data_IF_894211799140
#
_entry.id   IF_894211799140
#
_cell.length_a   1.000
_cell.length_b   1.000
_cell.length_c   1.000
_cell.angle_alpha   90.00
_cell.angle_beta   90.00
_cell.angle_gamma   90.00
#
_symmetry.space_group_name_H-M   'P 1'
#
loop_
_entity.id
_entity.type
_entity.pdbx_description
1 polymer ?
#
# COMPACT_ATOMS: atom_id res chain seq x y z
N UNK A 1 4.02 -64.74 -11.78
CA UNK A 1 4.10 -63.46 -12.20
C UNK A 1 2.53 -63.14 -12.81
N UNK A 2 2.56 -62.36 -11.79
CA UNK A 2 0.86 -61.18 -12.45
C UNK A 2 1.38 -59.92 -11.69
N UNK A 3 1.60 -58.94 -12.69
CA UNK A 3 1.83 -57.60 -12.98
C UNK A 3 0.87 -57.01 -12.31
N UNK A 4 -0.15 -56.48 -11.45
CA UNK A 4 -1.27 -56.02 -11.67
C UNK A 4 -0.99 -54.01 -11.25
N UNK A 5 -0.43 -53.29 -12.59
CA UNK A 5 -0.19 -51.74 -12.54
C UNK A 5 -1.13 -51.27 -11.83
N UNK A 6 -0.40 -50.21 -10.73
CA UNK A 6 -1.23 -49.52 -9.89
C UNK A 6 -1.06 -48.09 -10.56
N UNK A 7 -2.14 -47.81 -10.72
CA UNK A 7 -3.09 -46.58 -11.72
C UNK A 7 -2.66 -45.45 -10.29
N UNK A 8 -1.31 -44.77 -10.62
CA UNK A 8 -1.56 -43.40 -9.34
C UNK A 8 -2.52 -42.90 -10.46
N UNK A 9 -4.12 -42.33 -10.22
CA UNK A 9 -4.55 -41.63 -10.26
C UNK A 9 -3.86 -40.08 -9.45
N UNK A 10 -3.20 -39.54 -9.99
CA UNK A 10 -2.52 -38.24 -9.70
C UNK A 10 -3.61 -37.32 -10.20
N UNK A 11 -4.67 -37.18 -9.17
CA UNK A 11 -5.25 -35.45 -9.02
C UNK A 11 -4.62 -34.55 -8.69
N UNK A 12 -4.15 -33.93 -9.90
CA UNK A 12 -3.84 -32.73 -9.74
C UNK A 12 -4.64 -31.62 -10.03
N UNK A 13 -4.61 -31.83 -8.68
CA UNK A 13 -5.45 -30.00 -7.96
C UNK A 13 -4.23 -28.91 -8.97
N UNK A 14 -5.89 -28.15 -9.38
CA UNK A 14 -5.04 -27.23 -10.15
C UNK A 14 -4.45 -26.50 -9.00
N UNK A 15 -2.85 -26.08 -8.85
CA UNK A 15 -2.14 -25.40 -8.26
C UNK A 15 -3.15 -23.81 -8.03
N UNK A 16 -3.60 -23.40 -7.34
CA UNK A 16 -4.44 -22.12 -7.22
C UNK A 16 -2.99 -21.71 -7.50
N UNK A 17 -2.56 -20.80 -8.35
CA UNK A 17 -1.43 -19.64 -8.27
C UNK A 17 -1.87 -18.72 -6.61
N UNK A 18 -1.23 -19.31 -5.37
CA UNK A 18 -1.20 -18.54 -4.50
C UNK A 18 -0.15 -17.81 -4.28
N UNK A 19 -1.14 -16.83 -3.49
CA UNK A 19 0.43 -15.59 -3.16
C UNK A 19 1.79 -16.24 -2.79
N UNK A 20 3.05 -15.65 -2.81
CA UNK A 20 3.81 -16.04 -1.82
C UNK A 20 4.23 -16.13 -0.66
N UNK A 21 2.80 -17.51 0.04
CA UNK A 21 3.01 -16.98 1.65
C UNK A 21 4.11 -17.09 2.20
N UNK A 22 4.20 -16.65 3.42
CA UNK A 22 5.32 -16.70 4.06
C UNK A 22 6.29 -16.36 3.81
N UNK A 23 7.18 -15.54 3.01
CA UNK A 23 8.14 -15.62 1.92
C UNK A 23 9.49 -15.24 3.08
N UNK A 24 9.14 -14.41 4.36
CA UNK A 24 10.61 -14.37 5.73
C UNK A 24 9.48 -14.09 6.76
N UNK A 25 10.27 -13.68 7.86
CA UNK A 25 9.43 -13.80 8.95
C UNK A 25 8.60 -12.66 9.35
N UNK A 26 8.70 -11.64 8.49
CA UNK A 26 8.09 -10.20 8.18
C UNK A 26 6.84 -10.17 7.94
N UNK A 27 6.93 -10.89 6.74
CA UNK A 27 5.71 -10.98 5.54
C UNK A 27 4.86 -12.66 5.63
N UNK A 28 3.24 -11.49 5.60
CA UNK A 28 2.53 -13.39 5.42
C UNK A 28 2.10 -13.30 4.30
N UNK A 29 2.03 -12.69 3.45
CA UNK A 29 2.12 -12.82 1.86
C UNK A 29 2.77 -12.05 0.88
N UNK A 30 3.15 -12.33 -0.47
CA UNK A 30 3.67 -11.25 -1.16
C UNK A 30 3.23 -11.95 -2.96
N UNK A 31 2.84 -10.43 -3.60
CA UNK A 31 2.62 -10.25 -5.11
C UNK A 31 3.33 -9.83 -5.43
N UNK A 32 4.17 -10.28 -6.32
CA UNK A 32 5.53 -9.17 -7.00
C UNK A 32 5.37 -9.55 -8.67
N UNK A 33 3.89 -10.27 -8.78
CA UNK A 33 4.15 -10.19 -10.43
C UNK A 33 4.41 -11.30 -11.22
N UNK A 34 5.53 -12.54 -10.17
CA UNK A 34 5.65 -13.87 -10.96
C UNK A 34 4.70 -14.40 -10.39
N UNK A 35 4.08 -14.99 -12.06
CA UNK A 35 3.19 -15.82 -11.82
C UNK A 35 1.45 -15.57 -10.83
N UNK A 36 1.40 -14.43 -11.13
CA UNK A 36 0.06 -13.39 -10.57
C UNK A 36 -1.22 -14.23 -11.30
N UNK A 37 -2.04 -14.36 -10.44
CA UNK A 37 -3.21 -15.39 -10.52
C UNK A 37 -4.31 -15.09 -9.68
N UNK A 38 -5.11 -15.95 -9.64
CA UNK A 38 -6.59 -15.85 -8.67
C UNK A 38 -6.81 -14.51 -8.10
N UNK A 39 -7.10 -13.46 -9.34
CA UNK A 39 -7.58 -12.21 -9.09
C UNK A 39 -8.97 -12.74 -10.07
N UNK A 40 -9.83 -11.85 -9.60
CA UNK A 40 -11.81 -12.30 -9.89
C UNK A 40 -11.56 -11.46 -11.35
N UNK A 41 -12.68 -11.88 -12.19
CA UNK A 41 -12.84 -11.45 -13.43
C UNK A 41 -13.09 -9.69 -12.92
N UNK A 42 -12.87 -8.75 -13.94
CA UNK A 42 -13.38 -7.20 -14.07
C UNK A 42 -11.96 -6.39 -14.31
N UNK A 43 -11.07 -6.44 -13.39
CA UNK A 43 -9.61 -5.88 -13.36
C UNK A 43 -8.52 -6.94 -14.34
N UNK A 44 -7.66 -6.87 -15.06
CA UNK A 44 -6.44 -7.51 -15.77
C UNK A 44 -5.64 -7.55 -14.97
N UNK A 45 -5.15 -8.13 -14.53
CA UNK A 45 -3.71 -8.41 -13.46
C UNK A 45 -2.54 -8.98 -14.39
N UNK A 46 -1.94 -8.28 -14.76
CA UNK A 46 -0.53 -9.24 -15.95
C UNK A 46 0.66 -8.88 -15.34
N UNK A 47 1.80 -9.96 -15.32
CA UNK A 47 3.26 -9.21 -15.08
C UNK A 47 3.57 -8.19 -16.12
N UNK A 48 4.13 -7.78 -15.72
CA UNK A 48 4.58 -6.78 -16.50
C UNK A 48 6.28 -6.91 -17.09
N UNK A 49 6.76 -7.02 -18.31
CA UNK A 49 8.25 -7.14 -18.41
C UNK A 49 9.78 -6.72 -17.59
N UNK A 50 9.48 -5.50 -17.14
CA UNK A 50 10.55 -4.70 -16.27
C UNK A 50 10.82 -5.19 -14.39
N UNK A 51 9.72 -6.26 -14.63
CA UNK A 51 9.46 -6.86 -13.24
C UNK A 51 8.25 -6.16 -12.65
N UNK A 52 7.25 -7.25 -11.80
CA UNK A 52 6.00 -6.41 -11.04
C UNK A 52 4.68 -6.84 -11.62
N UNK A 53 3.85 -6.36 -11.68
CA UNK A 53 2.51 -6.29 -12.12
C UNK A 53 1.94 -5.33 -12.42
N UNK A 54 0.94 -5.38 -13.63
CA UNK A 54 -0.04 -4.03 -14.05
C UNK A 54 -1.53 -4.29 -13.66
N UNK A 55 -2.13 -3.47 -12.96
CA UNK A 55 -3.37 -3.65 -13.07
C UNK A 55 -4.04 -2.68 -14.00
N UNK A 56 -4.86 -2.89 -14.96
CA UNK A 56 -5.83 -2.60 -16.32
C UNK A 56 -6.89 -2.57 -16.21
N UNK A 57 -7.85 -1.70 -16.89
CA UNK A 57 -9.18 -1.91 -17.22
C UNK A 57 -9.22 -3.74 -17.79
N UNK A 58 -10.98 -3.82 -17.45
CA UNK A 58 -11.26 -4.79 -18.09
C UNK A 58 -12.28 -4.81 -18.28
N UNK A 59 -13.38 -6.02 -17.97
CA UNK A 59 -15.11 -6.12 -17.88
C UNK A 59 -15.99 -5.13 -17.39
N UNK A 60 -15.41 -4.86 -16.01
CA UNK A 60 -15.31 -3.98 -14.85
C UNK A 60 -14.83 -3.12 -13.59
N UNK A 61 -14.67 -1.98 -13.44
CA UNK A 61 -14.04 -1.21 -12.83
C UNK A 61 -13.29 -1.53 -11.08
N UNK A 62 -13.93 -2.94 -11.03
CA UNK A 62 -12.79 -3.26 -9.77
C UNK A 62 -12.85 -5.22 -10.34
N UNK A 63 -11.85 -5.73 -9.02
CA UNK A 63 -11.67 -6.54 -9.69
C UNK A 63 -11.06 -6.68 -7.63
N UNK A 64 -10.76 -8.39 -7.64
CA UNK A 64 -10.08 -8.59 -5.88
C UNK A 64 -9.98 -10.09 -5.76
N UNK A 65 -9.36 -10.36 -4.76
CA UNK A 65 -9.16 -11.82 -3.99
C UNK A 65 -9.15 -11.73 -2.45
N UNK A 66 -9.75 -13.51 -2.21
CA UNK A 66 -9.19 -13.50 -0.91
C UNK A 66 -8.03 -13.71 -0.63
N UNK A 67 -7.17 -13.08 0.44
CA UNK A 67 -6.19 -12.67 0.94
C UNK A 67 -5.92 -13.48 2.47
N UNK A 68 -4.56 -13.99 2.59
CA UNK A 68 -5.06 -14.70 3.83
C UNK A 68 -4.49 -12.99 4.93
N UNK A 69 -4.88 -13.34 6.02
CA UNK A 69 -4.72 -11.63 7.02
C UNK A 69 -4.73 -12.32 8.36
N UNK A 70 -3.77 -11.72 9.35
CA UNK A 70 -3.51 -11.74 10.52
C UNK A 70 -3.21 -10.52 11.19
N UNK A 71 -4.28 -10.25 12.28
CA UNK A 71 -3.78 -8.47 12.96
C UNK A 71 -2.32 -8.61 13.56
N UNK A 72 -1.36 -9.77 13.37
CA UNK A 72 0.04 -9.52 14.17
C UNK A 72 0.49 -8.78 12.27
N UNK A 73 0.03 -8.76 11.23
CA UNK A 73 0.71 -8.33 9.89
C UNK A 73 -0.32 -7.09 9.47
N UNK A 74 -0.37 -5.72 10.34
CA UNK A 74 -1.52 -4.99 10.32
C UNK A 74 -1.17 -4.11 8.50
N UNK A 75 0.30 -4.91 8.21
CA UNK A 75 0.57 -3.56 7.69
C UNK A 75 0.44 -3.71 5.93
N UNK A 76 -0.19 -3.22 4.95
CA UNK A 76 -0.48 -3.50 3.88
C UNK A 76 0.71 -2.23 2.84
N UNK A 77 1.18 -3.09 2.06
CA UNK A 77 2.53 -2.23 1.61
C UNK A 77 2.49 -2.32 0.20
N UNK A 78 2.79 -1.67 -0.39
CA UNK A 78 3.19 -1.67 -2.14
C UNK A 78 3.96 -0.36 -2.64
N UNK A 79 4.66 -0.83 -3.92
CA UNK A 79 5.23 0.59 -5.03
C UNK A 79 4.73 0.46 -5.88
N UNK A 80 4.10 1.50 -6.09
CA UNK A 80 3.85 2.12 -7.76
C UNK A 80 5.10 2.87 -8.56
N UNK A 81 5.34 1.90 -9.25
CA UNK A 81 6.22 2.29 -10.19
C UNK A 81 6.23 3.09 -11.27
N UNK A 82 4.76 2.76 -11.74
CA UNK A 82 4.50 4.02 -12.95
C UNK A 82 2.99 4.01 -12.93
N UNK A 83 2.38 4.61 -13.70
CA UNK A 83 1.28 4.55 -14.67
C UNK A 83 0.92 5.61 -15.47
N UNK A 84 0.00 5.19 -16.64
CA UNK A 84 -0.60 5.53 -17.80
C UNK A 84 -1.86 6.20 -17.36
N UNK A 85 -2.24 7.39 -17.71
CA UNK A 85 -3.51 7.92 -17.86
C UNK A 85 -4.73 7.44 -19.19
N UNK A 86 -5.90 7.09 -18.77
CA UNK A 86 -6.53 6.85 -19.80
C UNK A 86 -7.33 8.36 -19.94
N UNK A 87 -8.18 8.41 -21.14
CA UNK A 87 -9.52 9.41 -20.91
C UNK A 87 -10.66 9.42 -20.00
N UNK A 88 -11.13 9.86 -19.67
CA UNK A 88 -12.41 10.22 -18.43
C UNK A 88 -11.69 10.24 -17.14
N UNK A 89 -12.71 9.54 -15.99
CA UNK A 89 -12.63 9.87 -14.35
C UNK A 89 -11.37 8.93 -14.23
N UNK A 90 -10.64 9.24 -13.50
CA UNK A 90 -9.23 8.70 -13.02
C UNK A 90 -9.40 8.45 -11.51
N UNK A 91 -8.77 7.28 -11.39
CA UNK A 91 -9.16 7.01 -9.74
C UNK A 91 -8.65 5.23 -9.59
N UNK A 92 -7.88 4.90 -8.69
CA UNK A 92 -7.06 3.71 -8.19
C UNK A 92 -7.52 3.99 -6.46
N UNK A 93 -7.82 2.65 -6.14
CA UNK A 93 -8.08 2.29 -4.67
C UNK A 93 -8.12 0.87 -4.26
N UNK A 94 -8.05 0.65 -2.89
CA UNK A 94 -7.84 -0.85 -2.35
C UNK A 94 -8.58 -0.66 -1.31
N UNK A 95 -9.66 -1.44 -0.82
CA UNK A 95 -10.37 -1.70 0.58
C UNK A 95 -11.30 -3.27 0.14
N UNK A 96 -12.11 -3.39 0.86
CA UNK A 96 -12.77 -4.72 1.07
C UNK A 96 -13.87 -4.58 2.29
N UNK A 97 -14.27 -6.46 2.30
CA UNK A 97 -15.06 -6.81 3.02
C UNK A 97 -14.24 -7.72 4.02
N UNK A 98 -14.24 -6.82 5.49
CA UNK A 98 -14.01 -7.64 6.69
C UNK A 98 -12.45 -7.13 6.56
N UNK A 99 -12.19 -5.76 5.84
CA UNK A 99 -10.85 -4.90 6.27
C UNK A 99 -11.45 -3.60 6.49
N UNK A 100 -10.78 -3.04 7.64
CA UNK A 100 -10.99 -1.87 8.30
C UNK A 100 -9.42 -1.09 7.47
N UNK A 101 -9.67 0.21 7.15
CA UNK A 101 -8.62 1.16 6.09
C UNK A 101 -8.67 0.88 4.87
N UNK A 102 -8.28 1.07 4.24
CA UNK A 102 -7.62 1.39 2.52
C UNK A 102 -7.12 2.66 2.31
N UNK A 103 -6.54 2.57 0.90
CA UNK A 103 -5.71 3.78 0.31
C UNK A 103 -6.50 3.71 -0.99
N UNK A 104 -6.57 5.21 -1.46
CA UNK A 104 -7.06 5.25 -2.54
C UNK A 104 -6.16 6.71 -3.46
N UNK A 105 -6.30 7.09 -4.52
CA UNK A 105 -6.07 8.58 -4.80
C UNK A 105 -6.67 8.51 -5.99
N UNK A 106 -7.85 9.84 -6.04
CA UNK A 106 -8.40 10.37 -7.46
C UNK A 106 -7.97 11.51 -7.86
N UNK A 107 -8.47 11.52 -9.18
CA UNK A 107 -7.92 12.30 -10.41
C UNK A 107 -6.76 12.67 -10.92
N UNK A 108 -5.37 12.61 -9.91
CA UNK A 108 -3.89 12.57 -9.82
C UNK A 108 -3.20 11.60 -9.33
N UNK A 109 -3.22 10.47 -9.87
CA UNK A 109 -2.89 9.28 -9.04
C UNK A 109 -1.06 9.34 -9.26
N UNK A 110 -0.29 9.27 -7.84
CA UNK A 110 1.13 9.68 -7.93
C UNK A 110 1.61 7.82 -7.37
N UNK A 111 3.20 8.17 -8.02
CA UNK A 111 3.78 6.96 -7.48
C UNK A 111 4.64 6.84 -6.79
N UNK A 112 5.54 5.97 -6.01
CA UNK A 112 5.81 5.56 -4.46
C UNK A 112 5.56 4.31 -3.65
N UNK A 113 6.29 4.41 -2.50
CA UNK A 113 5.95 2.85 -1.71
C UNK A 113 4.68 3.92 -1.14
N UNK A 114 3.67 3.13 -0.56
CA UNK A 114 3.02 3.61 0.31
C UNK A 114 2.92 2.10 1.51
N UNK A 115 2.60 2.58 2.67
CA UNK A 115 2.47 1.44 4.15
C UNK A 115 1.55 2.10 4.59
N UNK A 116 0.51 1.50 4.79
CA UNK A 116 -0.82 1.64 5.32
C UNK A 116 -1.53 0.39 6.28
N UNK A 117 -2.07 0.86 7.38
CA UNK A 117 -2.80 -0.51 8.28
C UNK A 117 -3.87 -0.86 7.26
N UNK A 118 -4.24 -2.08 7.05
CA UNK A 118 -5.53 -2.61 6.62
C UNK A 118 -5.64 -4.17 8.06
N UNK A 119 -6.22 -3.86 8.70
CA UNK A 119 -6.62 -5.28 9.77
C UNK A 119 -7.91 -5.51 9.12
N UNK A 120 -7.82 -6.87 9.69
CA UNK A 120 -9.30 -7.94 9.96
C UNK A 120 -9.05 -8.75 11.01
N UNK A 121 -10.38 -9.08 10.98
CA UNK A 121 -10.79 -9.69 12.44
C UNK A 121 -10.66 -11.28 11.66
N UNK A 122 -11.49 -11.28 10.26
CA UNK A 122 -11.73 -12.27 9.52
C UNK A 122 -10.05 -13.54 8.77
N UNK A 123 -9.43 -14.52 9.00
CA UNK A 123 -8.33 -15.28 8.43
C UNK A 123 -8.25 -14.92 6.61
N UNK A 124 -9.13 -14.69 6.02
CA UNK A 124 -9.62 -14.75 4.93
C UNK A 124 -10.41 -13.31 4.37
N UNK A 125 -9.97 -12.16 4.59
CA UNK A 125 -11.18 -11.01 3.79
C UNK A 125 -10.85 -10.59 2.21
N UNK A 126 -12.00 -10.22 2.14
CA UNK A 126 -11.76 -9.94 0.32
C UNK A 126 -10.69 -8.87 0.14
N UNK A 127 -10.02 -8.88 -0.52
CA UNK A 127 -8.92 -7.69 -0.70
C UNK A 127 -9.66 -7.07 -2.36
N UNK A 128 -10.51 -5.63 -2.44
CA UNK A 128 -11.01 -5.51 -3.44
C UNK A 128 -10.06 -3.98 -3.75
N UNK A 129 -9.89 -3.98 -5.60
CA UNK A 129 -9.08 -2.90 -6.12
C UNK A 129 -10.54 -2.27 -6.96
N UNK A 130 -10.14 -1.00 -6.79
CA UNK A 130 -11.07 -0.40 -7.75
C UNK A 130 -10.03 0.68 -8.34
N UNK A 131 -10.27 0.80 -10.23
CA UNK A 131 -9.84 1.34 -11.15
C UNK A 131 -10.42 2.03 -11.94
N UNK A 132 -9.89 3.35 -11.89
CA UNK A 132 -11.18 4.16 -13.51
C UNK A 132 -9.81 4.72 -14.37
N UNK A 133 -10.24 4.82 -15.47
CA UNK A 133 -9.21 5.66 -15.99
C UNK A 133 -7.55 5.41 -15.70
N UNK A 134 -7.11 4.77 -15.57
CA UNK A 134 -6.17 4.02 -15.64
C UNK A 134 -5.34 2.95 -15.62
N UNK A 135 -3.83 2.96 -16.20
CA UNK A 135 -3.11 1.37 -15.96
C UNK A 135 -2.16 1.72 -15.08
N UNK A 136 -2.36 0.88 -13.93
CA UNK A 136 -1.35 1.02 -12.73
C UNK A 136 -0.13 0.22 -12.60
N UNK A 137 1.27 0.20 -12.40
CA UNK A 137 2.23 -0.61 -12.68
C UNK A 137 2.30 -0.99 -10.88
N UNK A 138 2.65 -2.04 -10.46
CA UNK A 138 3.08 -2.29 -8.90
C UNK A 138 4.39 -2.98 -8.95
N UNK A 139 5.54 -2.13 -8.56
CA UNK A 139 6.65 -3.77 -8.18
C UNK A 139 6.35 -4.83 -6.99
N UNK A 140 5.50 -4.19 -6.36
CA UNK A 140 4.36 -5.53 -5.25
C UNK A 140 3.52 -5.17 -4.62
N UNK A 141 2.48 -6.06 -3.84
CA UNK A 141 2.28 -5.78 -2.89
C UNK A 141 2.45 -6.77 -2.05
N UNK A 142 2.47 -6.72 -0.89
CA UNK A 142 2.68 -7.32 0.57
C UNK A 142 1.89 -7.08 1.73
N UNK A 143 1.76 -7.96 2.65
CA UNK A 143 1.22 -7.61 4.00
C UNK A 143 2.60 -8.22 4.98
N UNK A 144 3.05 -7.26 5.94
CA UNK A 144 3.55 -7.70 6.39
C UNK A 144 3.44 -7.00 8.12
N UNK A 145 4.65 -7.45 9.28
CA UNK A 145 4.36 -7.17 10.62
C UNK A 145 5.23 -5.73 10.86
N UNK A 146 5.87 -5.26 10.41
CA UNK A 146 6.72 -4.18 10.41
C UNK A 146 7.28 -3.44 9.20
N UNK A 147 7.12 -2.62 8.55
CA UNK A 147 7.26 -1.92 7.31
C UNK A 147 8.53 -1.32 7.62
N UNK A 148 9.46 -1.75 6.44
CA UNK A 148 10.96 -0.63 6.48
C UNK A 148 11.04 0.79 6.44
N UNK A 149 9.56 1.22 5.75
CA UNK A 149 9.35 2.67 5.44
C UNK A 149 8.07 2.90 5.87
N UNK A 150 7.73 3.34 6.37
CA UNK A 150 6.34 3.90 7.29
C UNK A 150 6.41 4.75 7.39
N UNK A 151 4.92 5.73 7.57
CA UNK A 151 4.60 7.16 8.21
C UNK A 151 3.55 6.48 9.03
N UNK A 152 3.78 7.14 10.44
CA UNK A 152 2.78 7.00 11.76
C UNK A 152 2.46 8.31 12.36
N UNK A 153 1.22 8.05 12.29
CA UNK A 153 0.20 9.21 13.04
C UNK A 153 -0.03 8.76 14.33
N UNK A 154 -0.11 9.99 15.46
CA UNK A 154 -0.71 9.54 16.38
C UNK A 154 -1.43 10.76 17.32
N UNK A 155 -2.72 10.82 17.71
CA UNK A 155 -3.23 12.14 18.32
C UNK A 155 -2.63 12.24 19.51
N UNK A 156 -2.10 12.86 20.37
CA UNK A 156 -2.03 13.44 21.41
C UNK A 156 -2.46 14.56 22.18
N UNK A 157 -3.68 14.11 22.62
CA UNK A 157 -4.22 15.51 22.85
C UNK A 157 -5.11 16.70 21.93
N UNK A 158 -4.46 17.60 22.02
CA UNK A 158 -4.59 18.87 21.00
C UNK A 158 -3.31 18.72 19.77
N UNK A 159 -2.42 17.60 19.81
CA UNK A 159 -1.61 17.57 19.10
C UNK A 159 -1.26 16.16 17.81
N UNK A 160 -0.97 16.68 16.91
CA UNK A 160 -1.06 15.17 16.16
C UNK A 160 0.67 15.05 15.61
N UNK A 161 0.69 13.73 16.22
CA UNK A 161 2.49 13.58 16.08
C UNK A 161 2.64 12.43 15.08
N UNK A 162 3.66 12.97 13.90
CA UNK A 162 3.86 12.55 13.16
C UNK A 162 5.49 11.76 12.95
N UNK A 163 5.19 10.61 12.86
CA UNK A 163 6.89 9.81 12.32
C UNK A 163 7.08 8.75 11.49
N UNK A 164 8.27 9.28 10.60
CA UNK A 164 8.85 8.56 9.57
C UNK A 164 9.70 7.82 9.64
N UNK A 165 9.40 6.20 9.97
CA UNK A 165 10.59 5.74 9.58
C UNK A 165 10.98 4.60 8.37
N UNK A 166 12.74 5.20 8.35
CA UNK A 166 13.27 4.36 7.43
C UNK A 166 14.13 3.54 7.58
N UNK A 167 14.58 2.77 6.40
CA UNK A 167 15.34 1.12 6.25
C UNK A 167 17.04 2.22 6.64
N UNK A 168 16.92 3.34 6.18
CA UNK A 168 18.70 3.92 6.05
C UNK A 168 18.66 5.00 6.75
N UNK A 169 19.47 5.95 6.73
CA UNK A 169 19.44 7.15 7.17
C UNK A 169 19.21 7.92 6.21
N UNK A 170 18.78 9.45 6.55
CA UNK A 170 18.39 10.36 5.56
C UNK A 170 19.16 11.56 5.73
N UNK A 171 19.32 12.52 5.14
CA UNK A 171 19.86 13.75 5.04
C UNK A 171 18.94 14.91 5.85
N UNK A 172 17.42 14.45 5.12
CA UNK A 172 16.24 15.62 5.21
C UNK A 172 15.02 14.67 4.95
N UNK A 173 14.12 14.54 5.43
CA UNK A 173 12.80 14.52 5.54
C UNK A 173 11.68 15.29 5.79
N UNK A 174 10.94 15.97 4.86
CA UNK A 174 9.31 16.10 5.18
C UNK A 174 8.12 16.13 4.66
N UNK A 175 7.23 16.20 5.15
CA UNK A 175 5.61 15.65 5.07
C UNK A 175 4.82 16.88 4.39
N UNK A 176 4.31 16.37 3.15
CA UNK A 176 3.16 17.16 2.75
C UNK A 176 1.68 16.49 2.49
N UNK A 177 1.21 17.38 3.28
CA UNK A 177 -0.54 16.52 3.19
C UNK A 177 -1.50 16.68 2.02
N UNK A 178 -2.53 15.72 1.92
CA UNK A 178 -3.30 15.62 0.44
C UNK A 178 -4.36 15.25 0.94
N UNK A 179 -5.11 15.81 0.21
CA UNK A 179 -6.72 15.21 0.42
C UNK A 179 -6.82 13.84 -0.99
N UNK A 180 -7.01 12.52 -0.08
CA UNK A 180 -7.13 11.56 -1.57
C UNK A 180 -7.86 11.84 -2.42
N UNK A 181 -8.96 12.80 -2.55
CA UNK A 181 -10.05 13.32 -3.37
C UNK A 181 -9.30 14.75 -4.62
N UNK A 182 -9.10 14.38 -5.44
CA UNK A 182 -8.64 14.84 -6.36
C UNK A 182 -6.93 15.57 -6.33
N UNK A 183 -6.49 14.69 -4.83
CA UNK A 183 -5.02 15.59 -4.55
C UNK A 183 -4.59 16.49 -4.20
N UNK A 184 -5.01 17.09 -3.99
CA UNK A 184 -5.30 18.61 -3.61
C UNK A 184 -4.33 19.01 -2.19
N UNK A 185 -3.40 19.24 -2.40
CA UNK A 185 -2.26 19.61 -1.47
C UNK A 185 -3.07 20.62 0.03
N UNK A 186 -3.25 20.28 1.06
CA UNK A 186 -3.61 20.71 2.09
C UNK A 186 -2.46 21.19 2.82
N UNK A 187 -2.35 22.59 2.76
CA UNK A 187 -2.13 23.79 4.07
C UNK A 187 -2.34 23.07 5.88
N UNK A 188 -1.10 22.85 6.27
CA UNK A 188 -1.88 22.48 7.59
C UNK A 188 -1.04 23.61 8.74
N UNK A 189 -1.96 24.01 9.73
CA UNK A 189 -1.32 25.33 10.46
C UNK A 189 -0.65 26.49 9.88
N UNK A 190 -1.38 26.70 8.33
CA UNK A 190 -0.85 27.98 7.18
C UNK A 190 0.30 27.22 6.79
N UNK A 191 0.82 26.23 6.67
CA UNK A 191 2.15 25.80 5.80
C UNK A 191 2.12 24.25 4.82
N UNK A 192 2.58 24.95 3.75
CA UNK A 192 2.12 23.64 2.71
C UNK A 192 3.27 22.49 3.00
N UNK A 193 3.94 22.19 4.16
CA UNK A 193 5.14 21.67 4.18
C UNK A 193 5.65 21.04 5.68
N UNK A 194 5.83 20.14 6.48
CA UNK A 194 6.01 20.01 7.52
C UNK A 194 7.54 19.09 7.64
N UNK A 195 8.21 20.38 8.18
CA UNK A 195 9.91 19.66 8.35
C UNK A 195 10.14 18.75 9.60
N UNK A 196 10.66 17.71 9.28
CA UNK A 196 11.01 16.73 10.59
C UNK A 196 12.35 16.72 10.82
N UNK A 197 12.27 16.44 12.13
CA UNK A 197 13.67 16.43 12.95
C UNK A 197 14.09 15.06 13.66
N UNK A 198 15.18 14.83 12.68
CA UNK A 198 15.64 13.33 13.41
C UNK A 198 15.39 13.01 14.99
N UNK A 199 14.68 11.84 15.49
CA UNK A 199 15.04 11.17 16.52
C UNK A 199 16.62 10.94 17.17
N UNK A 200 17.06 10.57 16.24
CA UNK A 200 18.89 10.27 16.72
C UNK A 200 19.71 11.00 15.76
N UNK A 201 20.60 12.00 15.92
CA UNK A 201 20.79 12.62 14.81
C UNK A 201 22.35 12.22 14.17
N UNK A 202 23.01 10.81 15.29
CA UNK A 202 23.60 9.77 14.77
C UNK A 202 23.61 8.78 13.67
N UNK A 203 22.31 8.14 13.74
CA UNK A 203 21.57 7.11 12.95
C UNK A 203 20.07 7.82 12.72
N UNK A 204 19.83 8.58 11.62
CA UNK A 204 18.40 9.79 11.15
C UNK A 204 17.89 8.79 10.63
N UNK A 205 17.34 7.21 11.19
CA UNK A 205 16.54 6.76 10.29
C UNK A 205 15.41 6.69 10.99
N UNK A 206 14.80 7.42 11.86
CA UNK A 206 13.47 8.08 12.66
C UNK A 206 13.06 9.55 12.61
N UNK A 207 12.37 9.95 12.20
CA UNK A 207 11.96 11.56 11.74
C UNK A 207 11.05 11.40 12.38
N UNK A 208 10.53 12.88 13.61
CA UNK A 208 9.41 13.17 13.88
C UNK A 208 9.63 14.70 13.89
N UNK A 209 7.69 15.21 13.90
CA UNK A 209 7.25 16.12 14.38
C UNK A 209 5.77 16.12 15.30
N UNK A 210 5.61 16.81 15.80
CA UNK A 210 4.34 17.48 16.85
C UNK A 210 3.79 18.87 16.22
N UNK A 211 2.76 18.79 15.65
CA UNK A 211 1.85 19.48 14.92
C UNK A 211 0.10 20.22 15.96
N UNK A 212 0.14 20.89 16.46
CA UNK A 212 -1.58 21.09 16.40
C UNK A 212 -2.51 20.46 15.45
N UNK A 213 -2.83 19.84 16.49
CA UNK A 213 -4.20 18.75 15.44
C UNK A 213 -4.89 19.40 14.41
N UNK A 214 -4.96 19.26 13.36
CA UNK A 214 -5.44 19.80 11.92
C UNK A 214 -6.61 20.01 11.85
N UNK A 215 -7.42 21.02 12.03
CA UNK A 215 -8.60 21.53 11.52
C UNK A 215 -9.15 21.60 10.52
N UNK A 216 -9.06 20.75 9.48
CA UNK A 216 -8.80 20.18 7.96
C UNK A 216 -9.82 19.95 7.67
N UNK A 217 -11.04 20.47 7.12
CA UNK A 217 -12.08 19.29 6.38
C UNK A 217 -12.04 19.02 4.75
N UNK A 218 -11.23 17.04 4.62
CA UNK A 218 -11.80 16.69 3.29
C UNK A 218 -12.71 16.08 2.77
N UNK A 219 -12.64 15.71 1.70
CA UNK A 219 -13.94 15.77 0.96
C UNK A 219 -13.26 13.65 0.85
N UNK A 220 -12.53 13.10 1.03
CA UNK A 220 -12.04 11.67 1.74
C UNK A 220 -11.02 11.55 2.87
N UNK A 221 -10.02 10.55 2.61
CA UNK A 221 -9.18 10.27 3.28
C UNK A 221 -7.78 11.51 3.44
N UNK A 222 -7.20 11.77 4.58
CA UNK A 222 -6.22 12.70 4.92
C UNK A 222 -4.94 11.67 3.99
N UNK A 223 -4.10 11.97 3.07
CA UNK A 223 -2.90 10.99 2.74
C UNK A 223 -1.36 12.21 3.28
N UNK A 224 -0.70 11.54 3.77
CA UNK A 224 0.76 12.14 4.09
C UNK A 224 1.93 11.65 2.89
N UNK A 225 2.63 12.65 2.21
CA UNK A 225 3.29 12.57 1.37
C UNK A 225 4.51 12.91 2.07
N UNK A 226 5.82 11.91 2.30
CA UNK A 226 6.82 12.36 2.59
C UNK A 226 7.96 12.39 1.41
N UNK A 227 8.81 13.29 1.72
CA UNK A 227 9.62 13.61 0.80
C UNK A 227 10.95 13.33 1.42
N UNK A 228 11.65 12.45 1.32
CA UNK A 228 12.64 11.96 1.85
C UNK A 228 14.31 12.54 1.07
N UNK A 229 15.25 12.99 1.40
CA UNK A 229 16.70 13.77 0.97
C UNK A 229 17.54 12.53 1.62
N UNK A 230 18.90 12.61 1.02
CA UNK A 230 19.51 11.59 0.73
C UNK A 230 19.07 9.76 1.38
N UNK A 231 20.19 9.12 1.14
CA UNK A 231 19.55 7.51 1.35
C UNK A 231 19.83 6.84 0.08
N UNK A 232 19.44 5.86 0.05
CA UNK A 232 18.73 4.96 -1.04
C UNK A 232 17.43 5.43 -1.22
N UNK A 233 16.40 5.52 -0.58
CA UNK A 233 15.14 5.57 -0.98
C UNK A 233 15.17 6.46 -2.18
N UNK A 234 14.37 6.40 -3.53
CA UNK A 234 14.09 7.60 -4.92
C UNK A 234 13.00 7.85 -5.06
N UNK A 235 11.84 7.42 -4.34
CA UNK A 235 10.39 7.71 -4.32
C UNK A 235 9.52 8.20 -3.04
N UNK A 236 8.47 8.68 -2.74
CA UNK A 236 8.26 9.49 -1.97
C UNK A 236 7.46 8.03 -1.36
N UNK A 237 7.43 8.73 -0.32
CA UNK A 237 6.74 7.50 1.04
C UNK A 237 5.01 8.34 1.16
N UNK A 238 4.03 7.56 1.46
CA UNK A 238 2.60 7.48 1.30
C UNK A 238 2.44 6.90 2.99
N UNK A 239 1.82 7.80 3.46
CA UNK A 239 0.77 7.53 4.32
C UNK A 239 -0.78 8.24 4.59
N UNK A 240 -1.32 7.27 5.85
CA UNK A 240 -2.82 7.79 5.78
C UNK A 240 -2.73 8.51 7.28
N UNK A 241 -3.57 9.31 7.37
CA UNK A 241 -4.06 10.12 8.73
C UNK A 241 -4.76 8.62 9.43
N UNK A 242 -4.17 8.52 10.26
CA UNK A 242 -5.65 7.22 10.94
C UNK A 242 -6.67 7.39 11.89
N UNK A 243 -7.50 7.31 11.56
CA UNK A 243 -8.96 7.72 12.25
C UNK A 243 -9.04 7.51 14.00
N UNK A 244 -9.85 8.50 14.32
CA UNK A 244 -10.12 8.56 15.71
C UNK A 244 -10.58 7.42 16.01
N UNK A 245 -9.90 6.78 17.40
CA UNK A 245 -10.55 5.43 17.73
C UNK A 245 -11.40 5.73 18.90
#
# INVERSE_FOLDING_TARGET
>A
MRCFCLLLLAVAFPLLADFKENPDGNTLWLEDGVDISGWWEGLKFAAHPEGGFTIAPGESYNSGRYVPADPAYPWFCGEIVGYSMLEGYRGFGFTGSGLTGGFGMIASPQTGIFAVKLTSDRPRPFLRFDLHGLIVHFKYLKQVQKPEYRIETKRIDDRLEIRVFLKEPAEDVMVRFYDAYCMVMLRMNGEDKLQLLPTDENNPVEWSAQIPYPEVKTKSDMLLKAVILGGEIKVPLWGKLEPEK
#
